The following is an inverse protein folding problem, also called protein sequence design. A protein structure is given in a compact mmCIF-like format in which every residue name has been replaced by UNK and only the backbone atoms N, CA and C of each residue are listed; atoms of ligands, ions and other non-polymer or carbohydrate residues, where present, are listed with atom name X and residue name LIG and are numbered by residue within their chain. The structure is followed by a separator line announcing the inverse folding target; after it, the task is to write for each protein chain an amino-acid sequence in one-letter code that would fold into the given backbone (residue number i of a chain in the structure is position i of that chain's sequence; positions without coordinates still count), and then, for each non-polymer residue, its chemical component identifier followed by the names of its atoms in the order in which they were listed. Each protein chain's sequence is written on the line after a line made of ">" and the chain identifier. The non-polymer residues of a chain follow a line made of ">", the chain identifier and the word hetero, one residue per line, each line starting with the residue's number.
data_IF_683472162817
#
_entry.id   IF_683472162817
#
_cell.length_a   1.000
_cell.length_b   1.000
_cell.length_c   1.000
_cell.angle_alpha   90.00
_cell.angle_beta   90.00
_cell.angle_gamma   90.00
#
_symmetry.space_group_name_H-M   'P 1'
#
loop_
_entity.id
_entity.type
_entity.pdbx_description
1 polymer ?
#
# COMPACT_ATOMS: atom_id res chain seq x y z
N UNK A 1 44.77 -2.49 38.07
CA UNK A 1 45.49 -2.99 37.16
C UNK A 1 44.53 -3.55 35.81
N UNK A 2 44.34 -2.59 35.29
CA UNK A 2 43.22 -3.00 34.02
C UNK A 2 44.45 -3.89 32.80
N UNK A 3 43.40 -4.98 32.53
CA UNK A 3 44.03 -5.55 31.62
C UNK A 3 42.82 -6.34 30.60
N UNK A 4 42.94 -4.47 29.48
CA UNK A 4 42.14 -4.85 28.52
C UNK A 4 42.77 -6.12 27.76
N UNK A 5 42.26 -6.81 27.19
CA UNK A 5 42.50 -7.82 26.02
C UNK A 5 41.76 -7.59 24.83
N UNK A 6 41.51 -6.76 24.34
CA UNK A 6 41.35 -6.77 22.88
C UNK A 6 41.30 -7.78 22.26
N UNK A 7 40.37 -8.17 21.92
CA UNK A 7 40.88 -9.51 20.81
C UNK A 7 40.44 -9.03 19.58
N UNK A 8 41.02 -8.23 18.78
CA UNK A 8 41.00 -7.75 17.39
C UNK A 8 40.98 -9.29 16.77
N UNK A 9 39.78 -9.40 15.58
CA UNK A 9 39.54 -10.59 14.88
C UNK A 9 39.16 -10.22 13.67
N UNK A 10 40.48 -10.13 13.20
CA UNK A 10 40.72 -9.54 11.15
C UNK A 10 39.77 -10.75 10.75
N UNK A 11 38.32 -10.19 9.79
CA UNK A 11 37.92 -10.91 9.17
C UNK A 11 38.22 -10.53 7.29
N UNK A 12 39.10 -11.59 7.26
CA UNK A 12 39.71 -11.82 5.99
C UNK A 12 38.60 -12.35 5.17
N UNK A 13 38.84 -11.04 4.07
CA UNK A 13 38.18 -10.61 2.75
C UNK A 13 38.49 -12.00 1.86
N UNK A 14 37.48 -12.83 1.86
CA UNK A 14 37.66 -14.09 0.48
C UNK A 14 36.87 -13.27 -0.81
N UNK A 15 37.81 -12.72 -1.56
CA UNK A 15 36.91 -12.91 -3.06
C UNK A 15 37.10 -13.77 -3.33
N UNK A 16 36.61 -14.03 -5.02
CA UNK A 16 36.01 -15.13 -6.01
C UNK A 16 34.41 -15.72 -5.74
N UNK A 17 34.01 -16.24 -6.61
CA UNK A 17 34.44 -15.78 -7.67
C UNK A 17 32.67 -15.92 -8.99
N UNK A 18 32.80 -15.43 -10.12
CA UNK A 18 31.66 -15.26 -10.86
C UNK A 18 31.03 -17.00 -11.41
N UNK A 19 30.29 -17.85 -11.14
CA UNK A 19 29.86 -18.65 -12.28
C UNK A 19 28.19 -18.11 -12.56
N UNK A 20 28.31 -18.21 -14.25
CA UNK A 20 26.91 -17.64 -14.69
C UNK A 20 26.34 -19.19 -15.04
N UNK A 21 25.19 -19.27 -14.06
CA UNK A 21 24.34 -20.50 -14.51
C UNK A 21 23.04 -19.99 -15.56
N UNK A 22 23.13 -20.27 -17.02
CA UNK A 22 22.03 -20.09 -17.58
C UNK A 22 21.19 -21.49 -17.64
N UNK A 23 19.98 -21.40 -17.44
CA UNK A 23 18.81 -21.89 -17.47
C UNK A 23 17.59 -21.57 -18.19
N UNK A 24 17.77 -21.75 -19.55
CA UNK A 24 16.49 -21.67 -20.25
C UNK A 24 15.12 -22.42 -19.89
N UNK A 25 13.94 -22.12 -19.50
CA UNK A 25 12.78 -23.12 -19.94
C UNK A 25 11.45 -22.18 -20.75
N UNK A 26 11.98 -22.67 -22.21
CA UNK A 26 10.53 -22.37 -23.13
C UNK A 26 9.53 -23.10 -23.38
N UNK A 27 8.20 -22.99 -23.16
CA UNK A 27 7.44 -23.20 -24.06
C UNK A 27 6.69 -24.40 -24.15
N UNK A 28 5.20 -24.49 -23.77
CA UNK A 28 4.00 -25.04 -24.13
C UNK A 28 2.83 -24.77 -24.31
N UNK A 29 2.07 -23.82 -24.68
CA UNK A 29 1.18 -23.78 -25.52
C UNK A 29 0.62 -24.55 -25.04
N UNK A 30 -0.98 -24.50 -25.26
CA UNK A 30 -2.34 -24.71 -25.98
C UNK A 30 -3.42 -23.71 -25.47
N UNK A 31 -3.72 -23.29 -26.69
CA UNK A 31 -5.14 -22.56 -26.70
C UNK A 31 -6.60 -23.28 -26.58
N UNK A 32 -7.43 -21.99 -25.94
CA UNK A 32 -9.09 -22.76 -26.54
C UNK A 32 -10.13 -21.30 -26.64
N UNK A 33 -10.20 -21.32 -27.85
CA UNK A 33 -11.53 -20.05 -28.00
C UNK A 33 -12.67 -21.13 -28.51
N UNK A 34 -13.72 -20.56 -28.09
CA UNK A 34 -14.78 -20.61 -29.15
C UNK A 34 -16.38 -20.00 -28.17
N UNK A 35 -16.79 -18.73 -29.07
CA UNK A 35 -17.70 -18.11 -29.66
C UNK A 35 -19.08 -18.04 -28.29
N UNK A 36 -19.50 -17.06 -28.67
CA UNK A 36 -20.75 -16.43 -28.31
C UNK A 36 -22.11 -17.18 -29.28
N UNK A 37 -23.34 -17.13 -28.31
CA UNK A 37 -24.49 -15.92 -29.29
C UNK A 37 -25.02 -15.67 -28.06
N UNK A 38 -25.76 -14.13 -29.02
CA UNK A 38 -26.53 -13.27 -28.54
C UNK A 38 -28.45 -13.57 -28.86
N UNK A 39 -28.79 -13.65 -27.87
CA UNK A 39 -30.20 -12.92 -28.09
C UNK A 39 -31.09 -12.92 -27.19
N UNK A 40 -31.70 -11.45 -27.43
CA UNK A 40 -33.02 -11.19 -26.61
C UNK A 40 -33.58 -11.49 -25.60
N UNK A 41 -34.32 -10.86 -24.56
CA UNK A 41 -35.65 -9.95 -24.81
C UNK A 41 -35.81 -9.19 -23.83
N UNK A 42 -35.97 -7.82 -24.08
CA UNK A 42 -37.31 -6.82 -23.71
C UNK A 42 -37.62 -6.53 -22.30
N UNK A 43 -38.05 -5.50 -21.71
CA UNK A 43 -38.07 -4.26 -22.29
C UNK A 43 -39.29 -3.57 -21.51
N UNK A 44 -38.96 -2.23 -20.41
CA UNK A 44 -39.99 -1.43 -20.33
C UNK A 44 -38.85 -0.37 -19.66
N UNK A 45 -39.05 0.96 -20.47
CA UNK A 45 -38.81 2.31 -20.40
C UNK A 45 -40.15 3.04 -21.06
N UNK A 46 -40.67 2.96 -20.31
CA UNK A 46 -41.61 3.39 -21.04
C UNK A 46 -41.50 5.41 -21.17
N UNK A 47 -41.88 5.87 -22.93
CA UNK A 47 -42.05 6.65 -23.02
C UNK A 47 -42.99 7.74 -22.55
N UNK A 48 -43.03 8.75 -21.73
CA UNK A 48 -43.74 9.69 -21.29
C UNK A 48 -42.56 11.60 -21.98
N UNK A 49 -43.10 11.55 -23.12
CA UNK A 49 -42.98 12.30 -23.42
C UNK A 49 -43.77 13.83 -22.97
N UNK A 50 -42.90 14.65 -22.31
CA UNK A 50 -42.99 15.92 -21.65
C UNK A 50 -42.24 16.88 -22.34
N UNK A 51 -42.77 17.41 -23.44
CA UNK A 51 -42.15 19.00 -24.27
C UNK A 51 -41.98 19.94 -23.09
N UNK A 52 -40.70 20.40 -22.97
CA UNK A 52 -40.09 21.17 -22.38
C UNK A 52 -38.88 22.10 -23.46
N UNK A 53 -39.02 23.19 -24.12
CA UNK A 53 -38.10 24.04 -24.74
C UNK A 53 -36.63 24.05 -23.98
N UNK A 54 -35.67 23.30 -24.30
CA UNK A 54 -34.61 22.87 -23.69
C UNK A 54 -33.66 23.92 -23.31
N UNK A 55 -33.57 24.35 -21.90
CA UNK A 55 -32.79 25.61 -21.50
C UNK A 55 -31.51 24.94 -21.56
N UNK A 56 -30.72 25.53 -22.32
CA UNK A 56 -29.23 24.82 -22.13
C UNK A 56 -28.50 24.34 -20.58
N UNK A 57 -28.45 23.23 -20.27
CA UNK A 57 -27.89 22.43 -19.19
C UNK A 57 -26.74 23.22 -18.69
N UNK A 58 -26.68 23.87 -17.64
CA UNK A 58 -25.83 24.70 -16.88
C UNK A 58 -24.84 23.55 -16.15
N UNK A 59 -23.57 24.02 -16.74
CA UNK A 59 -22.80 22.65 -16.70
C UNK A 59 -21.70 23.23 -15.36
N UNK A 60 -21.33 22.91 -14.23
CA UNK A 60 -20.94 23.25 -12.69
C UNK A 60 -18.99 23.05 -13.17
N UNK A 61 -18.76 23.96 -12.53
CA UNK A 61 -17.57 24.06 -12.49
C UNK A 61 -17.42 23.99 -10.94
N UNK A 62 -15.69 23.25 -10.44
CA UNK A 62 -15.73 23.38 -9.28
C UNK A 62 -15.19 25.04 -8.64
N UNK A 63 -15.54 25.40 -7.91
CA UNK A 63 -15.47 26.34 -7.32
C UNK A 63 -14.88 26.13 -5.71
N UNK A 64 -13.22 27.18 -5.96
CA UNK A 64 -12.45 27.18 -4.97
C UNK A 64 -13.47 27.29 -3.49
N UNK A 65 -14.06 28.30 -3.38
CA UNK A 65 -14.65 28.63 -2.62
C UNK A 65 -15.47 27.29 -1.43
N UNK A 66 -16.06 26.21 -2.22
CA UNK A 66 -16.23 25.56 -1.22
C UNK A 66 -15.24 24.62 -0.64
N UNK A 67 -14.04 24.70 -0.74
CA UNK A 67 -13.02 24.14 0.36
C UNK A 67 -13.32 24.91 1.36
N UNK A 68 -13.54 26.17 1.22
CA UNK A 68 -13.26 27.31 2.78
C UNK A 68 -14.65 27.19 3.43
N UNK A 69 -15.84 26.24 3.18
CA UNK A 69 -16.66 26.01 3.98
C UNK A 69 -16.35 24.44 4.66
N UNK A 70 -16.49 25.07 6.06
CA UNK A 70 -16.24 24.26 6.88
C UNK A 70 -16.50 22.43 6.94
N UNK A 71 -17.91 22.54 6.36
CA UNK A 71 -18.72 21.35 5.94
C UNK A 71 -17.92 20.50 4.84
N UNK A 72 -16.97 20.86 4.36
CA UNK A 72 -16.50 20.47 3.14
C UNK A 72 -14.48 20.45 2.95
N UNK A 73 -14.43 21.21 3.57
CA UNK A 73 -12.86 21.42 3.96
C UNK A 73 -11.99 20.09 4.60
N UNK A 74 -12.59 18.90 5.44
CA UNK A 74 -12.36 17.86 5.94
C UNK A 74 -11.73 16.79 4.63
N UNK A 75 -12.71 17.04 3.58
CA UNK A 75 -12.50 16.07 2.54
C UNK A 75 -12.55 16.46 1.28
N UNK A 76 -12.85 17.71 1.09
CA UNK A 76 -13.11 18.26 -0.76
C UNK A 76 -12.02 18.56 -0.87
N UNK A 77 -11.41 17.91 -2.36
CA UNK A 77 -10.38 18.84 -3.17
C UNK A 77 -10.72 18.98 -4.45
N UNK A 78 -10.04 19.79 -5.22
CA UNK A 78 -9.76 19.86 -6.29
C UNK A 78 -9.70 18.72 -7.43
N UNK A 79 -10.25 18.29 -8.37
CA UNK A 79 -9.40 17.71 -9.09
C UNK A 79 -8.42 18.29 -10.30
N UNK A 80 -7.43 17.69 -9.99
CA UNK A 80 -6.05 17.76 -11.07
C UNK A 80 -6.78 17.69 -13.25
N UNK A 81 -7.48 16.89 -13.50
CA UNK A 81 -7.51 16.32 -14.73
C UNK A 81 -8.63 17.29 -15.35
N UNK A 82 -9.46 17.56 -14.41
CA UNK A 82 -11.26 18.07 -14.87
C UNK A 82 -11.35 18.94 -13.81
N UNK A 83 -11.89 19.90 -14.15
CA UNK A 83 -12.80 21.47 -13.11
C UNK A 83 -14.17 20.87 -13.08
N UNK A 84 -14.53 20.27 -13.49
CA UNK A 84 -16.15 19.26 -13.43
C UNK A 84 -16.21 17.85 -12.50
N UNK A 85 -14.88 17.81 -12.50
CA UNK A 85 -14.76 16.77 -11.33
C UNK A 85 -14.09 17.01 -10.01
N UNK A 86 -14.78 16.69 -8.40
CA UNK A 86 -14.41 17.01 -7.48
C UNK A 86 -13.58 15.75 -6.91
N UNK A 87 -12.24 15.73 -6.24
CA UNK A 87 -11.78 15.05 -5.55
C UNK A 87 -12.40 14.97 -4.06
N UNK A 88 -12.84 13.19 -3.86
CA UNK A 88 -12.69 13.15 -1.87
C UNK A 88 -11.53 12.35 -1.06
N UNK A 89 -10.96 13.43 -0.61
CA UNK A 89 -9.50 12.31 0.19
C UNK A 89 -9.86 11.26 0.51
N UNK A 90 -11.06 10.89 1.87
CA UNK A 90 -11.78 10.22 2.21
C UNK A 90 -12.25 8.94 1.67
N UNK A 91 -12.95 9.19 0.27
CA UNK A 91 -13.48 8.27 -0.54
C UNK A 91 -11.93 7.59 -1.65
N UNK A 92 -10.85 8.78 -2.12
CA UNK A 92 -9.80 8.48 -2.99
C UNK A 92 -10.49 8.38 -4.37
N UNK A 93 -11.36 8.89 -4.67
CA UNK A 93 -12.03 8.80 -6.10
C UNK A 93 -12.61 10.30 -6.06
N UNK A 94 -12.92 10.43 -7.97
CA UNK A 94 -13.24 11.74 -8.14
C UNK A 94 -14.78 11.27 -8.49
N UNK A 95 -15.80 12.36 -8.17
CA UNK A 95 -16.99 12.43 -8.76
C UNK A 95 -17.66 13.79 -9.20
N UNK A 96 -18.51 13.36 -10.26
CA UNK A 96 -18.53 14.67 -11.04
C UNK A 96 -19.71 15.80 -10.35
N UNK A 97 -19.32 17.08 -10.26
CA UNK A 97 -19.98 17.96 -9.76
C UNK A 97 -21.07 18.47 -11.39
N UNK A 98 -20.23 18.64 -12.38
CA UNK A 98 -21.09 19.15 -13.59
C UNK A 98 -22.73 19.46 -13.64
N UNK A 99 -23.41 18.26 -12.78
CA UNK A 99 -24.98 18.55 -13.50
C UNK A 99 -25.81 18.71 -11.82
N UNK A 100 -25.12 19.25 -11.11
CA UNK A 100 -25.80 19.73 -9.69
C UNK A 100 -24.86 20.70 -8.56
N UNK A 101 -23.59 20.86 -8.65
CA UNK A 101 -22.45 21.21 -7.91
C UNK A 101 -22.15 21.08 -6.87
N UNK A 102 -22.98 21.72 -6.00
CA UNK A 102 -23.03 21.63 -4.60
C UNK A 102 -23.93 20.17 -4.00
N UNK A 103 -24.81 19.94 -4.23
CA UNK A 103 -25.68 19.51 -4.40
C UNK A 103 -25.40 17.81 -4.36
N UNK A 104 -24.28 17.70 -5.50
CA UNK A 104 -23.59 16.55 -5.75
C UNK A 104 -22.50 15.94 -4.63
N UNK A 105 -21.85 17.91 -4.10
CA UNK A 105 -21.00 17.01 -2.74
C UNK A 105 -21.94 16.67 -1.35
N UNK A 106 -22.93 17.30 -1.24
CA UNK A 106 -23.38 17.03 -0.22
C UNK A 106 -24.37 15.50 -0.04
N UNK A 107 -25.13 15.41 -1.51
CA UNK A 107 -25.39 13.77 -1.81
C UNK A 107 -24.30 12.91 -1.41
N UNK A 108 -22.85 13.12 -2.35
CA UNK A 108 -21.82 12.21 -1.84
C UNK A 108 -21.62 12.39 -0.08
N UNK A 109 -21.63 13.02 0.36
CA UNK A 109 -21.65 12.80 2.14
C UNK A 109 -22.63 11.85 2.90
N UNK A 110 -23.91 11.75 2.17
CA UNK A 110 -24.77 10.98 1.89
C UNK A 110 -24.37 9.39 1.71
N UNK A 111 -23.70 9.06 0.98
CA UNK A 111 -23.60 7.64 0.06
C UNK A 111 -22.92 6.95 1.72
N UNK A 112 -23.38 5.59 1.45
CA UNK A 112 -22.86 4.75 2.32
C UNK A 112 -21.47 4.59 2.42
N UNK A 113 -21.03 4.39 1.34
CA UNK A 113 -19.24 4.13 0.72
C UNK A 113 -18.31 5.00 1.64
N UNK A 114 -19.18 7.17 1.44
CA UNK A 114 -18.38 8.04 1.76
C UNK A 114 -18.45 7.90 3.99
N UNK A 115 -19.72 7.40 4.61
CA UNK A 115 -19.60 7.13 5.84
C UNK A 115 -18.57 6.07 6.40
N UNK A 116 -18.82 5.45 5.64
CA UNK A 116 -17.71 4.12 6.20
C UNK A 116 -16.73 4.04 6.36
N UNK A 117 -16.05 4.91 5.20
CA UNK A 117 -14.84 5.02 5.19
C UNK A 117 -14.57 6.07 6.24
N UNK A 118 -15.22 7.28 6.03
CA UNK A 118 -14.82 7.95 7.26
C UNK A 118 -15.18 7.68 8.71
N UNK A 119 -15.88 6.68 9.18
CA UNK A 119 -15.77 6.24 10.28
C UNK A 119 -14.30 5.31 10.62
N UNK A 120 -14.24 4.77 9.29
CA UNK A 120 -12.89 3.92 9.47
C UNK A 120 -11.73 5.19 10.03
N UNK A 121 -11.67 6.11 8.71
CA UNK A 121 -10.51 6.58 9.37
C UNK A 121 -10.29 7.36 10.44
N UNK A 122 -11.47 7.66 11.19
CA UNK A 122 -12.00 8.25 12.76
C UNK A 122 -11.29 7.09 13.66
N UNK A 123 -11.64 5.92 13.40
CA UNK A 123 -10.83 4.62 13.83
C UNK A 123 -9.27 4.67 14.00
N UNK A 124 -8.88 4.42 12.61
CA UNK A 124 -7.45 4.57 12.11
C UNK A 124 -6.54 5.84 12.32
N UNK A 125 -6.28 6.79 13.47
CA UNK A 125 -5.91 7.55 13.31
C UNK A 125 -4.48 7.41 12.65
N UNK A 126 -3.80 8.14 11.47
CA UNK A 126 -2.30 7.45 10.89
C UNK A 126 -1.47 7.88 12.02
N UNK A 127 -1.10 7.21 13.49
CA UNK A 127 0.24 7.53 13.69
C UNK A 127 1.06 7.87 12.41
N UNK A 128 2.05 8.48 12.61
CA UNK A 128 2.81 8.27 11.52
C UNK A 128 3.99 7.13 12.06
N UNK A 129 4.27 6.40 11.51
CA UNK A 129 5.12 5.41 12.01
C UNK A 129 5.99 5.64 12.48
N UNK A 130 7.17 6.72 12.59
CA UNK A 130 8.07 7.56 12.44
C UNK A 130 8.26 8.16 13.66
N UNK A 131 7.02 9.01 13.90
CA UNK A 131 7.51 10.04 15.16
C UNK A 131 7.60 9.75 16.63
N UNK A 132 8.18 8.25 16.79
CA UNK A 132 7.47 7.56 18.20
C UNK A 132 8.79 6.64 18.07
N UNK A 133 9.95 6.45 17.36
CA UNK A 133 10.75 5.52 17.70
C UNK A 133 12.32 6.46 17.90
N UNK A 134 12.87 6.24 18.73
CA UNK A 134 13.62 7.64 19.61
C UNK A 134 14.60 6.53 18.95
N UNK A 135 15.81 6.84 18.00
CA UNK A 135 17.20 6.43 17.96
C UNK A 135 18.14 5.36 18.26
N UNK A 136 17.47 5.57 19.53
CA UNK A 136 18.94 4.78 20.36
C UNK A 136 18.10 3.62 21.39
N UNK A 137 17.02 3.73 20.51
CA UNK A 137 15.46 2.30 21.53
C UNK A 137 16.36 1.39 20.81
N UNK A 138 16.29 -0.23 21.66
CA UNK A 138 16.18 -1.43 21.49
C UNK A 138 15.66 -2.12 20.51
N UNK A 139 14.30 -1.97 19.85
CA UNK A 139 13.58 -1.60 19.48
C UNK A 139 14.48 -1.41 17.91
N UNK A 140 15.06 -0.35 17.62
CA UNK A 140 15.69 0.31 16.80
C UNK A 140 16.65 -0.74 16.32
N UNK A 141 17.40 -1.39 17.56
CA UNK A 141 18.49 -2.40 16.89
C UNK A 141 17.90 -3.92 16.37
N UNK A 142 16.17 -3.99 17.30
CA UNK A 142 16.40 -5.30 16.65
C UNK A 142 15.66 -5.62 15.14
N UNK A 143 15.20 -4.21 14.93
CA UNK A 143 14.78 -3.66 13.36
C UNK A 143 15.81 -3.75 12.36
N UNK A 144 16.71 -3.50 12.83
CA UNK A 144 18.58 -3.46 12.16
C UNK A 144 19.09 -4.97 11.84
N UNK A 145 18.75 -5.77 13.09
CA UNK A 145 19.11 -7.13 13.06
C UNK A 145 18.24 -7.81 11.91
N UNK A 146 17.11 -7.85 12.05
CA UNK A 146 16.10 -8.26 10.98
C UNK A 146 16.12 -8.03 9.61
N UNK A 147 16.25 -6.84 9.18
CA UNK A 147 16.72 -5.91 8.14
C UNK A 147 18.52 -6.40 7.41
N UNK A 148 19.16 -6.73 8.50
CA UNK A 148 20.00 -7.34 8.26
C UNK A 148 20.37 -8.80 7.71
N UNK A 149 19.79 -9.98 8.69
CA UNK A 149 19.11 -11.24 8.09
C UNK A 149 18.05 -11.09 6.78
N UNK A 150 17.60 -10.38 6.22
CA UNK A 150 16.83 -9.85 5.19
C UNK A 150 17.72 -10.05 3.96
N UNK A 151 18.33 -9.03 4.29
CA UNK A 151 19.26 -8.40 3.21
C UNK A 151 20.58 -9.60 2.79
N UNK A 152 21.10 -10.27 3.81
CA UNK A 152 22.04 -11.41 3.42
C UNK A 152 20.82 -12.59 2.77
N UNK A 153 20.19 -12.89 3.36
CA UNK A 153 18.75 -13.74 3.09
C UNK A 153 18.99 -13.65 0.98
N UNK A 154 18.42 -12.20 1.05
CA UNK A 154 18.66 -11.95 -0.30
C UNK A 154 19.96 -11.61 -1.12
N UNK A 155 20.65 -11.70 -0.88
CA UNK A 155 22.21 -11.72 -1.18
C UNK A 155 22.67 -13.14 -1.55
N UNK A 156 22.23 -14.09 -0.89
CA UNK A 156 22.44 -15.62 -0.97
C UNK A 156 21.40 -16.45 -1.69
N UNK A 157 20.44 -15.74 -1.94
CA UNK A 157 19.18 -16.35 -2.51
C UNK A 157 18.48 -17.01 -1.44
N UNK A 158 18.59 -16.88 -0.05
CA UNK A 158 17.61 -17.45 0.43
C UNK A 158 16.06 -17.21 0.63
N UNK A 159 15.51 -18.70 0.34
CA UNK A 159 14.23 -18.58 0.50
C UNK A 159 13.23 -17.85 1.62
N UNK A 160 12.41 -17.00 1.77
CA UNK A 160 11.33 -16.50 2.40
C UNK A 160 11.00 -17.55 3.73
N UNK A 161 10.80 -18.99 3.09
CA UNK A 161 10.35 -19.58 3.93
C UNK A 161 11.82 -20.23 5.01
N UNK A 162 12.50 -20.39 4.86
CA UNK A 162 14.01 -20.90 5.28
C UNK A 162 13.72 -19.26 6.82
N UNK A 163 13.59 -18.44 6.39
CA UNK A 163 13.90 -17.03 7.41
C UNK A 163 12.67 -17.35 8.38
N UNK A 164 11.67 -18.20 8.27
CA UNK A 164 10.87 -18.66 9.28
C UNK A 164 11.72 -19.51 10.49
N UNK A 165 12.09 -20.86 9.75
CA UNK A 165 12.90 -21.05 10.85
C UNK A 165 13.98 -20.73 11.40
N UNK A 166 14.43 -19.65 10.38
CA UNK A 166 15.86 -19.19 11.09
C UNK A 166 15.41 -18.03 12.38
N UNK A 167 14.46 -17.19 12.00
CA UNK A 167 13.82 -16.53 13.52
C UNK A 167 13.60 -17.55 14.45
N UNK A 168 13.02 -19.09 14.26
CA UNK A 168 13.11 -19.61 15.49
C UNK A 168 14.02 -20.49 16.18
N UNK A 169 15.17 -20.44 15.35
CA UNK A 169 16.47 -21.02 15.71
C UNK A 169 17.10 -19.82 16.61
N UNK A 170 17.04 -18.61 16.06
CA UNK A 170 17.41 -17.49 16.42
C UNK A 170 16.87 -17.44 17.78
N UNK A 171 15.77 -17.84 18.23
CA UNK A 171 15.13 -17.63 19.50
C UNK A 171 15.89 -18.54 20.74
N UNK A 172 16.53 -19.57 19.96
CA UNK A 172 16.97 -20.88 20.94
C UNK A 172 18.24 -20.73 20.48
N UNK A 173 19.08 -20.27 20.16
CA UNK A 173 20.51 -19.98 19.70
C UNK A 173 20.56 -18.70 20.42
N UNK A 174 20.04 -17.92 20.49
CA UNK A 174 20.87 -16.45 21.26
C UNK A 174 19.77 -16.28 22.37
N UNK A 175 19.41 -16.90 23.68
CA UNK A 175 18.17 -16.63 24.93
C UNK A 175 18.88 -15.36 25.41
N UNK A 176 19.97 -15.86 26.05
CA UNK A 176 20.82 -14.43 26.81
C UNK A 176 20.60 -13.20 25.95
N UNK A 177 20.65 -12.92 24.69
CA UNK A 177 20.42 -11.59 23.72
C UNK A 177 19.03 -11.40 23.82
N UNK A 178 18.61 -10.03 23.90
CA UNK A 178 17.08 -9.81 23.99
C UNK A 178 17.31 -9.45 22.65
N UNK A 179 17.89 -9.17 21.57
CA UNK A 179 17.59 -9.26 20.26
C UNK A 179 16.96 -10.42 19.16
N UNK A 180 17.93 -11.40 20.03
CA UNK A 180 18.01 -12.78 19.28
C UNK A 180 16.68 -13.40 19.78
N UNK A 181 16.52 -13.20 21.54
CA UNK A 181 15.11 -13.80 21.37
C UNK A 181 13.83 -12.93 21.13
N UNK A 182 13.57 -11.44 20.63
CA UNK A 182 13.07 -11.22 20.17
C UNK A 182 13.00 -11.34 18.31
N UNK A 183 13.61 -11.50 18.04
CA UNK A 183 13.52 -11.63 16.55
C UNK A 183 12.57 -12.56 15.88
N UNK A 184 11.36 -11.51 15.23
CA UNK A 184 10.18 -12.49 14.66
C UNK A 184 10.33 -12.19 13.40
N UNK A 185 11.13 -12.12 12.36
CA UNK A 185 11.26 -11.89 11.03
C UNK A 185 10.92 -12.95 10.33
N UNK A 186 9.96 -13.55 10.39
CA UNK A 186 9.18 -15.24 9.55
C UNK A 186 9.27 -14.32 7.90
N UNK A 187 8.54 -15.56 7.21
CA UNK A 187 8.28 -15.36 5.52
C UNK A 187 7.64 -13.65 5.55
N UNK A 188 6.54 -13.54 5.99
CA UNK A 188 5.72 -12.25 5.70
C UNK A 188 6.42 -10.84 5.48
N UNK A 189 7.18 -11.12 6.95
CA UNK A 189 8.06 -9.58 7.52
C UNK A 189 9.12 -10.25 6.36
N UNK A 190 9.72 -10.68 6.23
CA UNK A 190 10.52 -10.67 5.51
C UNK A 190 10.74 -10.45 3.53
N UNK A 191 9.51 -10.86 3.62
CA UNK A 191 9.12 -10.20 2.22
C UNK A 191 8.80 -9.22 1.89
N UNK A 192 8.10 -8.62 3.16
CA UNK A 192 7.68 -6.66 2.93
C UNK A 192 8.62 -6.65 3.45
N UNK A 193 9.61 -6.29 4.16
CA UNK A 193 11.34 -5.86 4.27
C UNK A 193 11.90 -5.98 2.69
N UNK A 194 11.84 -6.89 2.33
CA UNK A 194 13.10 -6.88 0.83
C UNK A 194 12.07 -5.98 -0.39
N UNK A 195 10.87 -6.31 -0.48
CA UNK A 195 9.79 -5.44 -1.06
C UNK A 195 9.90 -4.13 -1.29
N UNK A 196 9.44 -3.63 -0.18
CA UNK A 196 8.81 -2.48 0.30
C UNK A 196 9.93 -1.47 1.12
N UNK A 197 11.30 -2.26 1.92
CA UNK A 197 12.19 -1.32 2.45
C UNK A 197 13.55 -1.01 1.72
N UNK A 198 14.00 -2.58 0.78
CA UNK A 198 14.99 -2.34 0.50
C UNK A 198 15.04 -2.37 -1.30
N UNK A 199 13.59 -2.39 -1.61
CA UNK A 199 13.06 -2.85 -3.19
C UNK A 199 14.10 -3.71 -3.83
N UNK A 200 14.31 -4.70 -3.30
CA UNK A 200 14.32 -6.05 -3.89
C UNK A 200 13.55 -7.04 -4.41
#
# INVERSE_FOLDING_TARGET
>A
MINDNSAELDIEVIEEENDSITLDFEKTVTSKETSSPISKLSSNIEKNSLNTSSKSKRYCKFNTDWIKISKYVSFLQECRTDSSLAHCSVCKSNFSIANGGKYLIDRHLEQTNHKRLAEAEAKHKSHSMFDFIPPSSELTKLIAAEITLVYHGIRHGHSYSSQACTADVSKKLFQDSTIGKNLTCGRTKARDIAVNALGK
#
